data_IF_599367237496
#
_entry.id   IF_599367237496
#
_cell.length_a   1.000
_cell.length_b   1.000
_cell.length_c   1.000
_cell.angle_alpha   90.00
_cell.angle_beta   90.00
_cell.angle_gamma   90.00
#
_symmetry.space_group_name_H-M   'P 1'
#
loop_
_entity.id
_entity.type
_entity.pdbx_description
1 polymer ?
#
# COMPACT_ATOMS: atom_id res chain seq x y z
N UNK A 1 9.27 4.34 28.76
CA UNK A 1 7.92 5.09 28.26
C UNK A 1 7.19 3.46 27.82
N UNK A 2 5.72 4.12 28.30
CA UNK A 2 5.18 2.32 28.59
C UNK A 2 4.23 2.23 26.89
N UNK A 3 4.37 1.63 26.42
CA UNK A 3 3.71 1.73 24.77
C UNK A 3 1.90 1.51 25.01
N UNK A 4 1.54 0.76 26.11
CA UNK A 4 0.07 0.60 26.25
C UNK A 4 -0.46 1.78 26.81
N UNK A 5 0.26 2.97 27.22
CA UNK A 5 -0.71 4.12 27.91
C UNK A 5 -0.70 4.86 26.21
N UNK A 6 0.12 4.56 25.52
CA UNK A 6 0.29 5.59 23.86
C UNK A 6 -1.11 5.73 23.71
N UNK A 7 -2.09 6.86 23.86
CA UNK A 7 -3.63 6.85 23.53
C UNK A 7 -3.40 6.59 21.86
N UNK A 8 -2.77 7.27 20.87
CA UNK A 8 -1.96 7.24 19.52
C UNK A 8 -1.97 5.62 19.01
N UNK A 9 -0.81 4.91 19.19
CA UNK A 9 -0.66 3.60 19.21
C UNK A 9 -1.97 2.55 19.27
N UNK A 10 -2.93 3.13 20.27
CA UNK A 10 -4.35 2.55 20.19
C UNK A 10 -5.96 2.58 19.23
N UNK A 11 -5.27 3.97 18.74
CA UNK A 11 -6.89 4.70 18.43
C UNK A 11 -6.46 4.51 16.30
N UNK A 12 -5.80 3.37 16.53
CA UNK A 12 -5.94 2.92 14.90
C UNK A 12 -6.78 1.87 14.14
N UNK A 13 -7.96 2.03 13.32
CA UNK A 13 -8.73 0.93 13.04
C UNK A 13 -7.90 -0.44 12.99
N UNK A 14 -8.73 -1.42 13.09
CA UNK A 14 -8.29 -3.05 13.18
C UNK A 14 -8.13 -3.33 11.53
N UNK A 15 -8.80 -2.61 10.67
CA UNK A 15 -8.56 -3.03 9.24
C UNK A 15 -7.32 -2.14 8.70
N UNK A 16 -6.56 -0.92 9.51
CA UNK A 16 -5.00 -0.58 9.68
C UNK A 16 -3.93 -1.31 10.42
N UNK A 17 -4.49 -1.89 10.99
CA UNK A 17 -3.21 -3.15 11.99
C UNK A 17 -3.67 -4.57 11.22
N UNK A 18 -4.36 -4.87 10.20
CA UNK A 18 -4.14 -6.11 9.14
C UNK A 18 -3.55 -5.55 8.01
N UNK A 19 -3.43 -4.40 7.41
CA UNK A 19 -3.12 -4.01 6.68
C UNK A 19 -1.75 -3.75 6.47
N UNK A 20 -1.12 -3.40 7.96
CA UNK A 20 0.15 -3.47 7.79
C UNK A 20 0.61 -5.07 8.20
N UNK A 21 -0.47 -5.85 8.60
CA UNK A 21 0.09 -7.53 8.82
C UNK A 21 0.68 -7.64 7.07
N UNK A 22 -0.32 -7.57 6.56
CA UNK A 22 -0.29 -7.85 5.14
C UNK A 22 0.83 -7.38 4.08
N UNK A 23 0.83 -5.54 4.55
CA UNK A 23 2.19 -5.21 3.83
C UNK A 23 3.16 -5.52 4.04
N UNK A 24 3.50 -5.91 5.44
CA UNK A 24 5.19 -6.55 5.85
C UNK A 24 5.36 -7.76 4.88
N UNK A 25 4.11 -9.02 5.40
CA UNK A 25 4.28 -10.19 4.18
C UNK A 25 4.53 -10.10 2.77
N UNK A 26 4.00 -9.17 2.35
CA UNK A 26 3.75 -8.79 0.67
C UNK A 26 5.22 -8.58 0.83
N UNK A 27 5.92 -7.33 1.22
CA UNK A 27 7.43 -7.22 0.77
C UNK A 27 8.16 -7.84 1.50
N UNK A 28 8.01 -8.63 2.37
CA UNK A 28 9.11 -10.12 2.64
C UNK A 28 8.82 -11.22 1.39
N UNK A 29 7.95 -11.52 0.86
CA UNK A 29 7.85 -11.97 -0.27
C UNK A 29 8.13 -11.61 -1.41
N UNK A 30 8.16 -10.46 -1.65
CA UNK A 30 8.63 -9.66 -3.12
C UNK A 30 10.36 -9.87 -2.60
N UNK A 31 11.17 -8.96 -1.60
CA UNK A 31 12.08 -9.49 -0.97
C UNK A 31 12.64 -11.19 -1.34
N UNK A 32 12.01 -12.13 -1.04
CA UNK A 32 12.64 -13.60 -1.38
C UNK A 32 12.47 -13.45 -2.60
N UNK A 33 11.82 -12.86 -3.75
CA UNK A 33 12.04 -12.69 -5.29
C UNK A 33 12.88 -11.89 -5.65
N UNK A 34 13.57 -11.40 -4.75
CA UNK A 34 14.59 -10.59 -5.88
C UNK A 34 13.82 -9.35 -6.29
N UNK A 35 12.88 -9.05 -6.00
CA UNK A 35 12.08 -7.64 -6.72
C UNK A 35 12.39 -6.40 -5.75
N UNK A 36 13.79 -5.89 -5.99
CA UNK A 36 14.90 -5.10 -5.03
C UNK A 36 15.32 -3.97 -5.75
N UNK A 37 15.27 -2.78 -5.33
CA UNK A 37 16.39 -1.79 -6.21
C UNK A 37 17.24 -1.32 -5.38
N UNK A 38 18.25 -0.54 -5.73
CA UNK A 38 19.31 -0.19 -4.43
C UNK A 38 18.79 0.95 -4.10
N UNK A 39 19.21 1.01 -2.91
CA UNK A 39 18.86 2.39 -2.14
C UNK A 39 19.59 2.98 -1.16
N UNK A 40 20.73 3.48 -1.61
CA UNK A 40 21.96 3.88 -1.10
C UNK A 40 22.46 2.42 -0.90
N UNK A 41 23.23 2.22 0.26
CA UNK A 41 23.73 0.72 1.21
C UNK A 41 22.84 0.32 1.12
N UNK A 42 21.71 0.21 1.57
CA UNK A 42 20.49 -0.69 1.46
C UNK A 42 19.42 -1.32 0.17
N UNK A 43 18.65 -1.98 0.34
CA UNK A 43 17.76 -1.86 -0.76
C UNK A 43 16.26 -1.41 -0.21
N UNK A 44 15.78 -1.47 -1.13
CA UNK A 44 14.14 -1.57 -0.89
C UNK A 44 13.32 -2.39 -2.13
N UNK A 45 12.02 -2.69 -1.46
CA UNK A 45 10.86 -3.14 -2.58
C UNK A 45 11.05 -2.49 -4.08
N UNK A 46 11.42 -3.04 -4.87
CA UNK A 46 10.77 -2.75 -6.69
C UNK A 46 9.24 -3.09 -6.79
N UNK A 47 8.69 -1.97 -6.34
CA UNK A 47 6.91 -2.07 -6.38
C UNK A 47 6.74 -1.76 -7.95
N UNK A 48 7.58 -1.10 -8.47
CA UNK A 48 7.56 -0.66 -10.56
C UNK A 48 7.87 -1.93 -11.18
N UNK A 49 8.59 -2.74 -10.38
CA UNK A 49 9.47 -4.02 -11.09
C UNK A 49 7.96 -5.26 -10.70
N UNK A 50 7.27 -5.35 -9.32
CA UNK A 50 6.22 -6.18 -9.41
C UNK A 50 4.74 -5.71 -10.28
N UNK A 51 4.64 -4.68 -9.92
CA UNK A 51 3.57 -4.09 -10.80
C UNK A 51 4.10 -4.55 -12.65
N UNK A 52 4.79 -4.34 -13.01
CA UNK A 52 5.44 -4.44 -14.77
C UNK A 52 5.62 -6.48 -14.90
N UNK A 53 6.51 -6.61 -14.00
CA UNK A 53 6.88 -8.65 -14.70
C UNK A 53 5.77 -9.37 -13.95
N UNK A 54 5.05 -9.14 -13.19
CA UNK A 54 4.43 -9.63 -11.83
C UNK A 54 2.83 -10.02 -12.34
N UNK A 55 2.06 -8.96 -11.92
CA UNK A 55 1.15 -8.81 -12.36
C UNK A 55 0.36 -8.47 -14.39
N UNK A 56 1.71 -7.54 -14.54
CA UNK A 56 1.07 -7.01 -16.16
C UNK A 56 -0.13 -6.03 -16.29
N UNK A 57 -0.14 -5.37 -17.62
CA UNK A 57 -0.84 -4.55 -17.95
C UNK A 57 -2.30 -5.16 -17.45
N UNK A 58 -2.45 -5.87 -18.25
CA UNK A 58 -3.95 -6.18 -18.10
C UNK A 58 -4.64 -6.93 -16.54
N UNK A 59 -3.98 -6.14 -15.40
CA UNK A 59 -4.49 -6.67 -14.53
C UNK A 59 -5.04 -5.19 -13.58
N UNK A 60 -4.67 -3.96 -14.17
CA UNK A 60 -5.14 -3.14 -14.17
C UNK A 60 -6.99 -2.84 -14.52
N UNK A 61 -6.83 -3.02 -15.58
CA UNK A 61 -8.46 -3.32 -16.72
C UNK A 61 -9.30 -4.39 -15.49
N UNK A 62 -8.61 -5.98 -14.88
CA UNK A 62 -9.05 -6.73 -14.21
C UNK A 62 -9.86 -6.17 -12.53
N UNK A 63 -8.37 -4.99 -12.35
CA UNK A 63 -8.93 -4.31 -11.03
C UNK A 63 -10.69 -3.43 -10.91
N UNK A 64 -10.06 -2.76 -12.24
CA UNK A 64 -11.05 -1.49 -12.51
C UNK A 64 -12.67 -2.88 -12.93
N UNK A 65 -12.73 -3.77 -13.63
CA UNK A 65 -13.43 -4.60 -13.82
C UNK A 65 -14.54 -4.95 -12.21
N UNK A 66 -13.40 -5.44 -11.28
CA UNK A 66 -14.05 -5.94 -9.67
C UNK A 66 -14.65 -4.76 -9.08
N UNK A 67 -14.70 -3.54 -9.68
CA UNK A 67 -15.18 -2.38 -8.45
C UNK A 67 -14.93 -2.88 -7.04
N UNK A 68 -13.38 -3.74 -6.47
CA UNK A 68 -13.13 -3.62 -5.09
C UNK A 68 -11.88 -2.56 -4.94
N UNK A 69 -11.70 -1.52 -5.72
CA UNK A 69 -10.90 -0.21 -5.61
C UNK A 69 -11.41 1.13 -6.43
N UNK A 70 -12.67 1.21 -5.81
CA UNK A 70 -13.61 2.35 -6.96
C UNK A 70 -12.76 3.74 -6.09
N UNK A 71 -12.97 3.42 -4.84
CA UNK A 71 -12.20 4.43 -3.70
C UNK A 71 -10.66 4.80 -4.39
N UNK A 72 -10.02 4.25 -4.33
CA UNK A 72 -8.81 4.01 -4.70
C UNK A 72 -7.97 4.09 -5.94
N UNK A 73 -8.99 4.13 -6.96
CA UNK A 73 -9.04 4.43 -8.27
C UNK A 73 -9.76 6.15 -8.55
N UNK A 74 -10.95 6.44 -8.45
CA UNK A 74 -11.23 7.42 -8.30
C UNK A 74 -10.73 8.70 -7.48
N UNK A 75 -10.76 8.28 -6.00
CA UNK A 75 -10.26 9.22 -4.78
C UNK A 75 -8.83 9.10 -4.63
N UNK A 76 -7.73 8.77 -5.22
CA UNK A 76 -6.50 8.56 -5.05
C UNK A 76 -6.43 9.12 -3.65
N UNK A 77 -5.21 8.22 -3.07
CA UNK A 77 -4.35 8.92 -1.52
C UNK A 77 -3.26 9.89 -1.81
N UNK A 78 -3.76 10.79 -1.25
CA UNK A 78 -2.52 12.02 -1.49
C UNK A 78 -1.45 11.97 -1.21
N UNK A 79 -0.30 11.91 -2.00
CA UNK A 79 0.81 12.19 -1.74
C UNK A 79 1.76 13.36 -0.53
N UNK A 80 2.27 12.45 0.40
CA UNK A 80 3.12 13.13 1.57
C UNK A 80 4.52 13.64 0.65
N UNK A 81 4.60 14.90 0.45
CA UNK A 81 6.21 15.41 -0.09
C UNK A 81 6.86 16.64 0.80
N UNK A 82 8.21 16.66 0.34
CA UNK A 82 9.02 17.17 0.90
C UNK A 82 8.82 18.46 0.45
N UNK A 83 8.44 19.90 0.61
CA UNK A 83 8.39 21.19 -0.65
C UNK A 83 9.76 22.17 -0.09
N UNK A 84 10.47 21.76 0.89
CA UNK A 84 11.98 22.29 1.08
C UNK A 84 12.21 22.99 2.70
N UNK A 85 10.32 23.10 2.95
CA UNK A 85 10.44 23.85 4.04
C UNK A 85 9.77 23.20 5.03
N UNK A 86 8.54 22.19 4.58
CA UNK A 86 7.51 21.22 5.76
C UNK A 86 7.02 20.26 4.60
N UNK A 87 6.74 19.13 5.59
CA UNK A 87 5.52 18.20 5.18
C UNK A 87 4.32 18.59 4.34
N UNK A 88 4.53 18.17 3.16
CA UNK A 88 2.89 18.70 2.50
C UNK A 88 1.96 17.60 2.23
N UNK A 89 0.86 17.60 2.12
CA UNK A 89 0.25 16.69 1.59
C UNK A 89 -0.76 17.29 -0.17
N UNK A 90 -0.56 16.39 -1.10
CA UNK A 90 -0.61 16.97 -2.55
C UNK A 90 -1.44 15.66 -2.92
N UNK A 91 -2.74 16.11 -4.09
CA UNK A 91 -3.63 15.55 -4.54
C UNK A 91 -2.79 15.52 -5.45
N UNK A 92 -2.86 13.86 -6.01
CA UNK A 92 -2.27 12.88 -7.14
C UNK A 92 -3.63 12.60 -8.27
N UNK A 93 -3.28 12.35 -9.23
CA UNK A 93 -3.96 11.82 -10.61
C UNK A 93 -4.78 10.63 -10.30
N UNK A 94 -5.65 10.28 -10.52
CA UNK A 94 -5.94 8.94 -10.60
C UNK A 94 -5.08 8.11 -11.61
N UNK A 95 -5.25 6.66 -10.80
CA UNK A 95 -4.58 5.80 -11.18
C UNK A 95 -5.19 5.17 -12.70
N UNK A 96 -3.67 5.08 -13.84
CA UNK A 96 -4.43 5.38 -14.94
C UNK A 96 -3.99 3.93 -15.29
N UNK A 97 -3.26 3.40 -14.82
CA UNK A 97 -2.30 2.00 -15.41
C UNK A 97 -1.80 0.96 -13.93
N UNK A 98 -1.11 0.01 -14.10
CA UNK A 98 -1.19 -0.79 -12.87
C UNK A 98 -0.08 -0.35 -11.85
N UNK A 99 1.21 0.26 -12.20
CA UNK A 99 2.52 1.02 -11.35
C UNK A 99 1.51 1.91 -10.87
N UNK A 100 0.86 2.88 -11.23
CA UNK A 100 -0.05 4.17 -10.84
C UNK A 100 -1.00 3.27 -9.37
N UNK A 101 -1.69 1.82 -9.92
CA UNK A 101 -2.23 1.56 -8.78
C UNK A 101 -1.60 0.92 -7.98
N UNK A 102 -0.75 -0.01 -7.68
CA UNK A 102 0.00 -0.04 -6.77
C UNK A 102 0.99 1.13 -5.93
N UNK A 103 1.23 2.04 -6.65
CA UNK A 103 1.63 3.47 -6.17
C UNK A 103 0.65 3.78 -5.26
N UNK A 104 -0.46 3.59 -5.59
CA UNK A 104 -1.96 4.06 -4.52
C UNK A 104 -1.63 3.00 -3.33
N UNK A 105 -1.92 2.25 -4.14
CA UNK A 105 -1.91 0.84 -2.44
C UNK A 105 -0.52 1.23 -1.26
N UNK A 106 0.48 1.93 -1.76
CA UNK A 106 1.84 2.10 -1.28
C UNK A 106 1.65 3.45 -0.58
N UNK A 107 0.62 4.33 -1.25
CA UNK A 107 0.69 5.69 -0.29
C UNK A 107 -0.91 5.87 0.34
N UNK A 108 -1.69 4.41 0.90
CA UNK A 108 -2.50 4.22 1.45
C UNK A 108 -1.30 3.97 2.77
N UNK A 109 -0.56 2.90 2.29
CA UNK A 109 0.60 2.36 3.66
C UNK A 109 1.43 3.35 3.88
N UNK A 110 1.50 4.43 3.38
CA UNK A 110 2.68 5.37 3.89
C UNK A 110 1.89 6.10 4.85
N UNK A 111 0.76 6.60 4.13
CA UNK A 111 -0.29 7.72 4.98
C UNK A 111 -1.05 6.92 6.26
N UNK A 112 -1.22 5.60 6.61
CA UNK A 112 -1.32 5.17 7.92
C UNK A 112 -0.24 5.51 8.87
N UNK A 113 0.94 4.87 7.89
CA UNK A 113 2.19 4.49 8.94
C UNK A 113 2.78 6.06 9.49
N UNK A 114 2.70 6.76 8.85
CA UNK A 114 3.87 8.24 8.98
C UNK A 114 3.02 8.98 9.58
N UNK A 115 1.74 8.82 9.73
CA UNK A 115 1.21 10.27 10.15
C UNK A 115 1.09 11.48 9.20
N UNK A 116 0.53 12.54 9.80
CA UNK A 116 0.64 13.80 9.39
C UNK A 116 -1.07 13.88 8.79
N UNK A 117 -1.96 13.71 8.65
CA UNK A 117 -3.23 14.09 8.36
C UNK A 117 -4.26 14.36 9.73
N UNK A 118 -3.93 14.26 11.00
CA UNK A 118 -4.37 14.48 12.47
C UNK A 118 -5.08 15.37 12.00
N UNK A 119 -5.35 16.62 11.02
CA UNK A 119 -5.92 17.52 10.96
C UNK A 119 -6.89 17.90 9.74
N UNK A 120 -6.97 16.57 8.74
CA UNK A 120 -7.90 16.53 7.79
C UNK A 120 -8.34 15.15 7.77
N UNK A 121 -9.33 15.00 8.77
CA UNK A 121 -10.34 13.92 9.64
C UNK A 121 -11.53 13.73 8.07
N UNK A 122 -11.39 12.79 7.58
CA UNK A 122 -11.98 11.57 6.45
C UNK A 122 -12.12 10.44 6.75
N UNK A 123 -12.12 10.11 8.18
CA UNK A 123 -12.46 9.15 8.66
C UNK A 123 -12.77 8.10 7.78
N UNK A 124 -14.15 8.11 6.95
CA UNK A 124 -15.21 7.31 6.35
C UNK A 124 -14.17 6.89 4.90
N UNK A 125 -13.61 7.88 4.48
CA UNK A 125 -12.44 7.69 3.30
C UNK A 125 -11.47 6.47 3.34
N UNK A 126 -10.91 7.09 4.89
CA UNK A 126 -9.53 6.53 5.47
C UNK A 126 -9.67 4.98 5.13
N UNK A 127 -10.80 4.63 5.75
CA UNK A 127 -11.54 3.19 5.90
C UNK A 127 -11.61 2.35 4.58
N UNK A 128 -12.62 2.94 3.98
CA UNK A 128 -12.35 2.66 2.52
C UNK A 128 -10.90 2.13 1.65
N UNK A 129 -10.19 3.35 2.13
CA UNK A 129 -9.04 3.36 0.87
C UNK A 129 -8.03 1.80 1.44
N UNK A 130 -8.55 2.04 2.89
CA UNK A 130 -7.65 0.84 3.24
C UNK A 130 -7.94 -0.52 2.63
N UNK A 131 -9.48 -0.53 3.13
CA UNK A 131 -10.03 -1.85 2.79
C UNK A 131 -9.86 -1.93 1.24
N UNK A 132 -10.05 -1.00 0.38
CA UNK A 132 -9.60 -1.49 -0.72
C UNK A 132 -8.59 -1.77 -1.44
N UNK A 133 -7.32 -1.01 -0.87
CA UNK A 133 -6.31 -1.74 -0.95
C UNK A 133 -5.82 -3.15 -0.22
N UNK A 134 -6.14 -3.69 0.73
CA UNK A 134 -6.19 -4.46 1.24
C UNK A 134 -6.77 -5.54 -0.17
N UNK A 135 -8.13 -5.16 -0.76
CA UNK A 135 -8.79 -6.08 -1.69
C UNK A 135 -7.73 -6.02 -2.95
N UNK A 136 -7.16 -5.08 -3.52
CA UNK A 136 -6.11 -5.49 -4.55
C UNK A 136 -4.66 -6.03 -3.93
N UNK A 137 -3.97 -5.88 -3.16
CA UNK A 137 -3.26 -7.26 -2.63
C UNK A 137 -3.77 -8.11 -2.80
N UNK A 138 -5.03 -8.65 -2.17
CA UNK A 138 -5.88 -10.33 -2.37
C UNK A 138 -5.90 -10.27 -4.15
N UNK A 139 -6.34 -9.54 -5.15
CA UNK A 139 -6.37 -9.81 -6.11
C UNK A 139 -4.82 -10.25 -6.60
N UNK A 140 -4.18 -9.62 -5.98
CA UNK A 140 -2.54 -9.58 -6.74
C UNK A 140 -1.83 -10.79 -5.86
N UNK A 141 -2.07 -11.41 -5.13
CA UNK A 141 -1.83 -12.55 -4.74
C UNK A 141 -2.53 -13.57 -5.54
N UNK A 142 -3.54 -13.62 -5.85
CA UNK A 142 -4.52 -14.63 -6.67
C UNK A 142 -3.79 -14.60 -7.92
N UNK A 143 -3.15 -13.42 -8.35
CA UNK A 143 -2.48 -13.24 -9.97
C UNK A 143 -1.19 -14.21 -10.06
N UNK A 144 -0.71 -13.81 -8.97
CA UNK A 144 0.96 -14.25 -8.91
C UNK A 144 0.76 -15.54 -7.34
N UNK A 145 0.65 -16.65 -7.84
CA UNK A 145 0.31 -18.01 -6.96
C UNK A 145 1.86 -18.18 -6.49
N UNK A 146 2.98 -17.97 -7.09
CA UNK A 146 4.55 -17.86 -6.21
C UNK A 146 4.80 -16.43 -5.36
N UNK A 147 4.13 -15.46 -5.80
CA UNK A 147 4.28 -14.70 -4.73
C UNK A 147 3.13 -15.01 -3.44
N UNK A 148 2.14 -15.52 -3.86
CA UNK A 148 1.13 -16.15 -2.91
C UNK A 148 2.11 -17.01 -1.82
N UNK A 149 2.79 -18.04 -2.35
CA UNK A 149 2.83 -19.25 -1.44
C UNK A 149 4.14 -18.60 -0.81
N UNK A 150 4.88 -17.12 -0.64
CA UNK A 150 6.05 -16.66 -0.07
C UNK A 150 5.67 -16.17 0.89
N UNK A 151 4.38 -15.57 0.78
CA UNK A 151 2.95 -14.35 1.57
C UNK A 151 3.02 -15.46 2.81
N UNK A 152 2.35 -16.79 2.44
CA UNK A 152 1.53 -17.56 3.49
C UNK A 152 2.51 -18.59 4.04
N UNK A 153 3.99 -18.69 3.63
CA UNK A 153 4.73 -19.47 4.22
C UNK A 153 5.18 -18.41 5.66
N UNK A 154 5.48 -19.34 6.65
CA UNK A 154 5.66 -18.94 7.66
C UNK A 154 7.58 -18.60 7.63
N UNK A 155 7.55 -17.25 7.80
CA UNK A 155 8.87 -16.67 8.35
C UNK A 155 9.61 -17.43 8.96
N UNK A 156 10.38 -18.50 8.83
CA UNK A 156 11.13 -19.09 9.70
C UNK A 156 11.69 -18.60 10.97
#
# INVERSE_FOLDING_TARGET
MNFDNCPTLHNQPESGVLFFKIMMRLEYALKAKKLVQPFGEDFKVDWDRFANERLGSGFFDFVVQSQEAETLINESPLKQIWNGEALEFRPVAPPGNIQELIGAVCRVRNNLFHGGKAGQIQHGRNEALISEAINVVRLALERDTEIKMLFETAAA
#
